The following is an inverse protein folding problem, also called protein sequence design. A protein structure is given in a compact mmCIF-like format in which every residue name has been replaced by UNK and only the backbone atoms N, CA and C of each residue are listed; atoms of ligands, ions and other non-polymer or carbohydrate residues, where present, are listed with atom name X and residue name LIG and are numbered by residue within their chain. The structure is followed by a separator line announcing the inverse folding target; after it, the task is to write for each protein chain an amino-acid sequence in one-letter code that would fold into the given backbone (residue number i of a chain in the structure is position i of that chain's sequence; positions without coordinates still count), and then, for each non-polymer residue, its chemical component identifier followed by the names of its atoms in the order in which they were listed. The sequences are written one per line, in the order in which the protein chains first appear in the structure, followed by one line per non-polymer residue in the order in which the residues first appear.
data_IF_787760086795
#
_entry.id   IF_787760086795
#
_cell.length_a   1.000
_cell.length_b   1.000
_cell.length_c   1.000
_cell.angle_alpha   90.00
_cell.angle_beta   90.00
_cell.angle_gamma   90.00
#
_symmetry.space_group_name_H-M   'P 1'
#
loop_
_entity.id
_entity.type
_entity.pdbx_description
1 polymer ?
#
# COMPACT_ATOMS: atom_id res chain seq x y z
N UNK A 1 10.02 9.49 6.17
CA UNK A 1 10.76 10.54 6.65
C UNK A 1 12.06 10.15 5.37
N UNK A 2 12.26 11.19 4.08
CA UNK A 2 13.24 10.90 3.11
C UNK A 2 14.28 12.15 3.44
N UNK A 3 15.35 12.18 2.41
CA UNK A 3 16.64 13.47 3.13
C UNK A 3 16.32 14.56 2.75
N UNK A 4 15.24 14.71 1.32
CA UNK A 4 14.82 16.57 0.96
C UNK A 4 13.57 16.06 0.33
N UNK A 5 12.99 17.54 0.26
CA UNK A 5 11.32 17.92 -0.66
C UNK A 5 11.92 16.94 -2.41
N UNK A 6 12.88 17.19 -2.50
CA UNK A 6 13.41 17.16 -3.94
C UNK A 6 13.47 15.26 -3.85
N UNK A 7 14.10 14.64 -2.93
CA UNK A 7 14.26 13.64 -3.05
C UNK A 7 12.59 12.48 -2.75
N UNK A 8 11.78 12.86 -1.59
CA UNK A 8 10.22 12.86 -1.62
C UNK A 8 9.88 13.27 -2.86
N UNK A 9 10.14 14.20 -3.53
CA UNK A 9 8.68 13.99 -4.83
C UNK A 9 9.12 13.31 -6.00
N UNK A 10 10.62 12.94 -6.31
CA UNK A 10 11.19 12.21 -6.73
C UNK A 10 10.74 10.92 -7.07
N UNK A 11 10.65 10.30 -5.95
CA UNK A 11 10.29 9.14 -5.47
C UNK A 11 9.05 8.61 -5.38
N UNK A 12 8.53 10.08 -4.73
CA UNK A 12 6.40 9.56 -4.64
C UNK A 12 6.38 9.92 -6.16
N UNK A 13 7.01 10.54 -6.83
CA UNK A 13 6.67 10.55 -8.57
C UNK A 13 6.89 8.85 -9.49
N UNK A 14 8.00 8.97 -9.12
CA UNK A 14 8.08 7.58 -9.73
C UNK A 14 6.94 6.01 -9.20
N UNK A 15 7.21 6.11 -7.63
CA UNK A 15 6.35 5.50 -7.54
C UNK A 15 4.72 5.57 -7.66
N UNK A 16 3.90 6.57 -7.96
CA UNK A 16 2.58 6.99 -8.16
C UNK A 16 2.67 6.37 -9.55
N UNK A 17 3.48 6.42 -11.10
CA UNK A 17 3.72 6.33 -12.26
C UNK A 17 3.41 4.67 -11.97
N UNK A 18 4.55 4.09 -10.88
CA UNK A 18 4.29 2.35 -11.14
C UNK A 18 2.72 1.98 -10.10
N UNK A 19 2.57 2.86 -9.60
CA UNK A 19 1.00 2.46 -9.07
C UNK A 19 0.12 2.27 -10.16
N UNK A 20 0.17 4.20 -11.16
CA UNK A 20 -0.57 3.89 -12.13
C UNK A 20 -0.93 2.46 -13.74
N UNK A 21 0.48 1.97 -13.57
CA UNK A 21 0.94 0.67 -13.78
C UNK A 21 -0.36 -0.35 -13.75
N UNK A 22 0.34 -0.67 -12.59
CA UNK A 22 -0.36 -1.51 -11.42
C UNK A 22 -1.53 -1.44 -11.71
N UNK A 23 -2.36 -0.48 -11.39
CA UNK A 23 -3.68 -0.30 -11.92
C UNK A 23 -4.09 -0.13 -12.99
N UNK A 24 -3.96 0.16 -14.27
CA UNK A 24 -3.91 -0.27 -15.87
C UNK A 24 -3.78 -1.63 -15.95
N UNK A 25 -2.68 -2.41 -15.41
CA UNK A 25 -2.34 -3.82 -15.91
C UNK A 25 -3.91 -4.52 -15.26
N UNK A 26 -4.80 -4.18 -13.81
CA UNK A 26 -5.29 -4.63 -13.43
C UNK A 26 -6.89 -4.28 -13.80
N UNK A 27 -7.51 -3.68 -14.16
CA UNK A 27 -8.45 -2.91 -15.02
C UNK A 27 -8.41 -4.15 -16.11
N UNK A 28 -7.16 -3.70 -17.31
CA UNK A 28 -7.28 -4.87 -18.51
C UNK A 28 -7.38 -5.89 -18.39
N UNK A 29 -6.52 -6.53 -16.95
CA UNK A 29 -7.46 -8.19 -16.89
C UNK A 29 -8.42 -8.27 -16.36
N UNK A 30 -9.07 -7.59 -16.61
CA UNK A 30 -10.75 -7.36 -15.47
C UNK A 30 -10.58 -7.78 -14.62
N UNK A 31 -9.51 -7.47 -13.19
CA UNK A 31 -9.41 -8.44 -11.86
C UNK A 31 -9.70 -7.07 -11.09
N UNK A 32 -11.02 -6.59 -10.93
CA UNK A 32 -11.74 -5.86 -10.00
C UNK A 32 -11.19 -5.84 -8.70
N UNK A 33 -11.33 -6.80 -8.08
CA UNK A 33 -10.83 -6.92 -6.43
C UNK A 33 -9.61 -7.33 -6.49
N UNK A 34 -8.82 -7.06 -7.49
CA UNK A 34 -7.11 -6.73 -6.98
C UNK A 34 -6.74 -5.20 -6.78
N UNK A 35 -7.47 -4.46 -7.58
CA UNK A 35 -7.71 -2.83 -7.82
C UNK A 35 -7.37 -2.12 -6.50
N UNK A 36 -7.53 -2.57 -5.02
CA UNK A 36 -7.61 -1.85 -3.75
C UNK A 36 -5.82 -1.80 -3.74
N UNK A 37 -4.82 -3.16 -3.94
CA UNK A 37 -3.93 -3.52 -3.63
C UNK A 37 -3.19 -2.88 -4.90
N UNK A 38 -3.61 -2.85 -6.20
CA UNK A 38 -2.85 -2.19 -7.12
C UNK A 38 -2.58 -0.67 -7.35
N UNK A 39 -3.68 -0.10 -6.15
CA UNK A 39 -3.48 1.03 -6.43
C UNK A 39 -2.78 1.52 -4.90
N UNK A 40 -2.19 0.79 -4.00
CA UNK A 40 -1.54 0.75 -3.04
C UNK A 40 -0.26 1.85 -3.32
N UNK A 41 0.72 1.70 -4.78
CA UNK A 41 1.90 2.37 -4.68
C UNK A 41 1.00 4.11 -5.50
N UNK A 42 -0.06 4.10 -5.40
CA UNK A 42 -0.55 5.45 -5.60
C UNK A 42 -0.89 6.14 -4.75
N UNK A 43 -1.17 5.82 -3.54
CA UNK A 43 -1.36 6.03 -2.04
C UNK A 43 0.09 6.28 -1.67
N UNK A 44 0.93 5.36 -1.57
CA UNK A 44 2.59 5.51 -1.27
C UNK A 44 3.11 6.56 -1.89
N UNK A 45 2.96 6.71 -2.98
CA UNK A 45 3.50 7.98 -3.72
C UNK A 45 2.85 8.97 -3.49
N UNK A 46 1.57 9.40 -3.40
CA UNK A 46 0.90 10.05 -3.18
C UNK A 46 1.62 11.09 -1.40
N UNK A 47 1.34 9.72 -0.51
CA UNK A 47 2.24 10.44 0.95
C UNK A 47 3.24 10.90 0.92
N UNK A 48 4.00 10.44 -0.48
CA UNK A 48 5.81 11.32 -0.01
C UNK A 48 5.86 12.43 -0.89
N UNK A 49 4.37 13.04 -1.79
CA UNK A 49 4.78 13.67 -2.32
C UNK A 49 4.21 15.17 -1.38
N UNK A 50 3.06 14.47 -0.97
CA UNK A 50 2.82 15.29 0.67
C UNK A 50 3.86 15.64 1.45
N UNK A 51 4.93 14.51 2.10
CA UNK A 51 5.95 14.66 2.64
C UNK A 51 6.85 15.67 1.60
N UNK A 52 6.95 15.82 0.64
CA UNK A 52 7.85 17.28 -0.08
C UNK A 52 7.47 18.70 0.38
N UNK A 53 5.90 18.64 0.00
CA UNK A 53 5.26 19.73 0.62
C UNK A 53 5.22 20.11 1.80
N UNK A 54 5.46 19.40 2.92
CA UNK A 54 5.71 19.28 4.22
C UNK A 54 7.24 19.78 4.78
N UNK A 55 7.87 19.29 3.75
CA UNK A 55 9.51 19.59 4.27
C UNK A 55 9.34 21.12 3.57
N UNK A 56 9.29 21.80 2.12
CA UNK A 56 9.09 22.83 2.13
C UNK A 56 8.51 24.12 3.01
N UNK A 57 7.65 23.11 3.54
CA UNK A 57 6.59 24.36 4.23
C UNK A 57 7.49 24.25 6.04
N UNK A 58 8.47 23.97 5.97
CA UNK A 58 9.28 23.70 7.43
C UNK A 58 8.45 22.94 8.34
N UNK A 59 7.62 22.03 8.14
CA UNK A 59 6.95 21.15 9.21
C UNK A 59 6.23 22.16 9.85
N UNK A 60 5.69 21.99 11.29
CA UNK A 60 4.76 22.18 11.49
C UNK A 60 3.14 21.89 12.15
N UNK A 61 2.45 22.20 12.56
CA UNK A 61 1.01 22.21 12.00
C UNK A 61 0.30 22.33 10.87
N UNK A 62 -0.52 21.70 10.25
CA UNK A 62 -1.16 22.17 9.13
C UNK A 62 -2.09 21.29 8.05
N UNK A 63 -2.44 21.69 6.42
CA UNK A 63 -3.22 20.52 6.56
C UNK A 63 -2.47 19.65 5.83
N UNK A 64 -0.84 19.99 5.04
CA UNK A 64 -0.25 18.83 4.73
C UNK A 64 0.35 18.21 5.76
N UNK A 65 0.48 18.07 6.87
CA UNK A 65 1.24 17.64 8.57
C UNK A 65 -0.26 16.48 8.58
N UNK A 66 -1.41 16.79 8.36
CA UNK A 66 -2.75 16.02 8.37
C UNK A 66 -2.65 15.38 7.78
N UNK A 67 -2.48 15.76 6.08
CA UNK A 67 -2.89 15.01 5.33
C UNK A 67 -1.71 13.82 5.56
N UNK A 68 -0.51 14.20 5.70
CA UNK A 68 0.47 13.09 6.17
C UNK A 68 0.29 11.94 6.59
N UNK A 69 -0.33 12.50 8.02
CA UNK A 69 -0.68 11.37 9.05
C UNK A 69 -2.22 10.49 8.64
N UNK A 70 -3.06 11.22 8.15
CA UNK A 70 -4.02 10.48 7.68
C UNK A 70 -3.95 9.42 6.57
N UNK A 71 -3.03 9.34 5.64
CA UNK A 71 -2.50 8.72 4.94
C UNK A 71 -1.68 7.54 5.56
N UNK A 72 -0.89 7.91 6.39
CA UNK A 72 0.53 7.02 7.06
C UNK A 72 -0.50 6.19 7.97
N UNK A 73 -1.24 6.34 8.70
CA UNK A 73 -1.93 6.20 9.59
C UNK A 73 -3.52 5.30 9.42
N UNK A 74 -4.46 5.73 9.86
CA UNK A 74 -6.41 4.89 9.69
C UNK A 74 -5.96 4.92 8.13
N UNK A 75 -5.86 5.28 7.07
CA UNK A 75 -5.90 4.79 5.67
C UNK A 75 -5.14 3.78 5.33
N UNK A 76 -3.90 3.97 5.77
CA UNK A 76 -3.17 2.31 5.05
C UNK A 76 -3.35 1.01 6.20
N UNK A 77 -3.66 1.55 7.67
CA UNK A 77 -4.50 0.47 8.40
C UNK A 77 -5.35 -0.05 8.23
N UNK A 78 -6.49 0.83 7.58
CA UNK A 78 -7.93 -0.22 6.68
C UNK A 78 -7.72 -0.44 5.15
N UNK A 79 -6.57 0.23 4.75
CA UNK A 79 -6.69 -0.06 3.07
C UNK A 79 -5.55 -1.41 2.61
N UNK A 80 -4.73 -1.44 3.75
CA UNK A 80 -3.99 -3.00 3.01
C UNK A 80 -4.83 -4.42 3.49
N UNK A 81 -5.51 -4.69 4.62
CA UNK A 81 -6.46 -5.51 5.32
C UNK A 81 -7.47 -5.78 4.36
N UNK A 82 -8.23 -4.60 4.09
CA UNK A 82 -9.45 -4.35 3.00
C UNK A 82 -8.65 -4.98 1.54
N UNK A 83 -7.81 -4.57 1.11
CA UNK A 83 -7.21 -5.01 -0.08
C UNK A 83 -6.94 -6.18 -0.10
N UNK A 84 -6.32 -6.78 0.77
CA UNK A 84 -5.88 -8.53 0.56
C UNK A 84 -7.28 -9.21 0.82
N UNK A 85 -8.70 -9.05 1.71
CA UNK A 85 -9.79 -9.45 1.52
C UNK A 85 -10.58 -9.16 0.47
N UNK A 86 -10.04 -8.30 -0.79
CA UNK A 86 -11.00 -8.34 -1.95
C UNK A 86 -10.31 -9.11 -2.53
N UNK A 87 -8.89 -9.47 -2.63
CA UNK A 87 -7.96 -9.68 -3.72
C UNK A 87 -8.10 -11.57 -3.58
N UNK A 88 -8.56 -12.01 -1.68
CA UNK A 88 -8.47 -13.19 -1.71
C UNK A 88 -9.82 -14.25 -1.83
N UNK A 89 -8.96 -15.24 -2.29
CA UNK A 89 -10.31 -16.20 -2.79
C UNK A 89 -11.13 -16.83 -1.78
N UNK A 90 -12.20 -16.74 -1.81
CA UNK A 90 -13.58 -16.66 -0.64
C UNK A 90 -13.28 -17.73 0.42
N UNK A 91 -12.17 -19.06 0.03
CA UNK A 91 -11.93 -20.12 0.79
C UNK A 91 -11.00 -19.67 2.13
N UNK A 92 -10.31 -18.47 2.12
CA UNK A 92 -8.99 -17.89 2.59
C UNK A 92 -9.85 -16.46 3.45
N UNK A 93 -10.53 -16.01 2.86
CA UNK A 93 -11.20 -14.60 3.97
C UNK A 93 -11.99 -14.89 4.77
N UNK A 94 -11.84 -15.77 5.68
CA UNK A 94 -12.20 -15.82 7.14
C UNK A 94 -11.44 -15.58 7.94
N UNK A 95 -9.92 -16.56 7.69
CA UNK A 95 -8.76 -16.17 8.46
C UNK A 95 -8.32 -14.42 8.09
N UNK A 96 -8.80 -13.72 7.61
CA UNK A 96 -8.41 -12.33 7.36
C UNK A 96 -9.54 -11.28 7.98
N UNK A 97 -10.59 -11.92 8.10
CA UNK A 97 -11.33 -11.11 8.53
C UNK A 97 -10.89 -10.16 10.27
N UNK A 98 -9.93 -11.29 11.10
CA UNK A 98 -9.22 -10.92 11.86
C UNK A 98 -8.66 -9.51 11.85
N UNK A 99 -7.40 -9.52 11.41
CA UNK A 99 -6.54 -8.52 10.76
C UNK A 99 -7.37 -7.51 9.84
N UNK A 100 -8.54 -7.95 9.48
CA UNK A 100 -9.57 -6.73 8.71
C UNK A 100 -10.21 -5.60 10.26
N UNK A 101 -11.07 -6.89 10.88
CA UNK A 101 -11.63 -6.26 12.10
C UNK A 101 -10.30 -5.22 13.23
N UNK A 102 -9.32 -5.75 13.00
CA UNK A 102 -8.06 -4.82 13.79
C UNK A 102 -7.99 -4.22 12.95
N UNK A 103 -7.58 -4.16 11.92
CA UNK A 103 -7.50 -2.35 11.28
C UNK A 103 -8.65 -1.38 10.99
N UNK A 104 -9.92 -2.25 10.94
CA UNK A 104 -10.96 -1.13 11.27
C UNK A 104 -10.94 -0.03 12.44
N UNK A 105 -10.89 -1.54 13.53
CA UNK A 105 -10.84 -0.76 14.80
C UNK A 105 -9.56 0.37 15.43
N UNK A 106 -8.52 -0.01 14.47
CA UNK A 106 -7.02 0.64 14.86
C UNK A 106 -7.44 2.16 13.98
N UNK A 107 -7.96 2.04 12.53
CA UNK A 107 -8.16 3.02 11.78
C UNK A 107 -8.89 4.04 12.04
N UNK A 108 -10.25 3.65 12.91
CA UNK A 108 -11.37 4.24 13.52
C UNK A 108 -10.64 4.90 14.78
N UNK A 109 -9.63 4.14 15.58
CA UNK A 109 -8.61 4.72 17.44
C UNK A 109 -7.97 6.00 16.44
N UNK A 110 -6.90 6.11 15.60
CA UNK A 110 -5.77 6.81 14.59
C UNK A 110 -7.01 7.52 14.03
N UNK A 111 -7.48 7.94 13.72
CA UNK A 111 -8.88 8.94 12.94
C UNK A 111 -9.36 10.02 14.29
N UNK A 112 -10.08 8.93 15.10
CA UNK A 112 -10.38 9.71 15.95
C UNK A 112 -9.65 10.71 16.79
N UNK A 113 -7.99 10.17 16.86
CA UNK A 113 -6.85 10.88 17.84
C UNK A 113 -6.67 11.96 16.81
N UNK A 114 -6.41 11.79 15.42
CA UNK A 114 -5.88 12.75 14.54
C UNK A 114 -7.22 14.14 14.74
N UNK A 115 -8.49 13.45 14.68
CA UNK A 115 -9.70 14.59 15.13
C UNK A 115 -9.67 15.19 16.43
N UNK A 116 -9.05 14.88 17.45
CA UNK A 116 -9.22 15.11 18.90
C UNK A 116 -7.82 16.23 19.03
N UNK A 117 -6.94 15.59 18.49
CA UNK A 117 -5.16 15.82 18.60
C UNK A 117 -4.91 17.52 17.39
N UNK A 118 -3.96 17.63 17.91
CA UNK A 118 -2.88 18.80 16.99
C UNK A 118 -2.21 17.85 16.53
N UNK A 119 -1.41 17.31 15.33
CA UNK A 119 -0.55 16.53 14.85
C UNK A 119 0.22 18.09 14.57
N UNK A 120 1.67 17.78 15.03
CA UNK A 120 2.79 18.18 14.55
C UNK A 120 4.13 17.24 13.98
N UNK A 121 4.74 18.42 13.60
CA UNK A 121 5.81 17.89 12.77
C UNK A 121 6.97 18.28 12.92
N UNK A 122 7.79 18.02 13.12
CA UNK A 122 9.13 18.23 13.90
C UNK A 122 10.01 18.17 12.61
N UNK A 123 10.82 19.27 11.84
CA UNK A 123 12.07 19.08 11.20
C UNK A 123 13.10 18.83 11.60
N UNK A 124 14.00 18.18 12.23
CA UNK A 124 15.22 17.55 13.11
C UNK A 124 16.10 17.41 12.44
N UNK A 125 16.65 18.11 11.69
CA UNK A 125 17.79 18.26 10.59
C UNK A 125 17.76 17.36 9.14
N UNK A 126 17.90 16.23 9.72
CA UNK A 126 17.36 15.32 8.15
C UNK A 126 16.05 14.70 8.29
N UNK A 127 15.87 14.50 9.30
CA UNK A 127 14.45 14.16 9.63
C UNK A 127 12.79 14.96 9.85
N UNK A 128 11.88 14.39 9.71
CA UNK A 128 10.98 14.45 10.20
C UNK A 128 10.17 13.85 11.08
N UNK A 129 10.16 14.32 12.42
CA UNK A 129 9.55 13.65 13.32
C UNK A 129 8.08 14.04 13.64
N UNK A 130 7.08 13.33 14.45
CA UNK A 130 5.71 13.04 14.24
C UNK A 130 5.32 12.94 15.66
N UNK A 131 4.89 14.08 16.61
CA UNK A 131 4.50 14.19 17.89
C UNK A 131 2.50 13.66 17.69
N UNK A 132 2.28 12.60 17.76
CA UNK A 132 0.83 12.65 17.89
C UNK A 132 -0.02 11.83 19.09
N UNK A 133 0.46 12.18 20.15
CA UNK A 133 0.40 12.35 21.43
C UNK A 133 -0.83 11.17 21.51
N UNK A 134 -0.48 9.41 20.77
CA UNK A 134 -1.45 8.21 21.01
C UNK A 134 -1.46 7.82 22.50
N UNK A 135 -3.35 7.79 22.83
CA UNK A 135 -3.00 7.00 23.81
C UNK A 135 -3.15 5.77 23.39
N UNK A 136 -2.61 4.68 24.31
CA UNK A 136 -2.53 3.14 24.17
C UNK A 136 -1.73 2.98 23.02
N UNK A 137 -0.37 4.16 22.63
CA UNK A 137 0.37 3.47 21.52
C UNK A 137 0.95 1.69 21.19
N UNK A 138 0.96 1.47 22.24
CA UNK A 138 1.20 -0.39 21.98
C UNK A 138 0.42 -0.96 21.33
N UNK A 139 -0.60 -0.63 21.97
CA UNK A 139 -2.25 -1.02 21.16
C UNK A 139 -2.19 -1.26 19.62
N UNK A 140 -2.28 0.34 19.55
CA UNK A 140 -2.52 0.69 18.23
C UNK A 140 -1.60 0.31 17.37
N UNK A 141 -0.02 -0.23 17.80
CA UNK A 141 1.12 -0.59 17.08
C UNK A 141 0.64 -1.55 16.87
N UNK A 142 0.33 -2.18 18.04
CA UNK A 142 0.08 -4.27 17.45
C UNK A 142 -0.89 -4.29 16.58
N UNK A 143 -2.23 -3.56 16.79
CA UNK A 143 -3.29 -3.87 15.49
C UNK A 143 -2.85 -2.66 14.74
N UNK A 144 -1.89 -2.05 14.30
CA UNK A 144 -1.75 -1.60 12.92
C UNK A 144 -0.89 -2.81 12.37
N UNK A 145 -0.12 -3.34 13.08
CA UNK A 145 1.16 -3.90 12.41
C UNK A 145 0.35 -5.77 12.26
N UNK A 146 -0.97 -5.76 13.11
CA UNK A 146 -1.61 -7.28 12.60
C UNK A 146 -2.52 -6.74 11.43
N UNK A 147 -2.77 -5.76 11.15
CA UNK A 147 -3.94 -4.98 10.39
C UNK A 147 -3.23 -5.31 8.72
N UNK A 148 -1.79 -4.74 8.80
CA UNK A 148 -1.05 -4.53 7.71
C UNK A 148 -0.69 -5.68 7.29
N UNK A 149 1.08 -5.95 8.37
CA UNK A 149 1.62 -7.00 7.79
C UNK A 149 0.99 -8.34 8.16
N UNK A 150 0.33 -8.63 8.72
CA UNK A 150 -0.25 -10.04 9.53
C UNK A 150 -1.27 -10.24 8.31
N UNK A 151 -2.07 -9.74 7.51
CA UNK A 151 -3.24 -9.55 6.30
C UNK A 151 -2.13 -10.27 5.34
N UNK A 152 -0.89 -9.65 4.99
CA UNK A 152 -0.18 -9.96 4.13
C UNK A 152 0.45 -11.53 4.14
N UNK A 153 0.79 -11.47 4.92
CA UNK A 153 1.52 -12.55 5.76
C UNK A 153 0.71 -14.19 5.63
N UNK A 154 -0.74 -13.57 5.95
CA UNK A 154 -2.05 -14.91 6.00
C UNK A 154 -2.66 -14.31 5.00
N UNK A 155 -2.38 -14.16 3.80
CA UNK A 155 -2.73 -14.09 2.14
C UNK A 155 -2.24 -15.63 1.59
N UNK A 156 -3.44 -15.87 0.60
CA UNK A 156 -2.89 -17.65 0.11
C UNK A 156 -1.91 -17.33 -0.93
N UNK A 157 -1.92 -15.67 -1.66
CA UNK A 157 -0.92 -15.45 -2.45
C UNK A 157 0.23 -15.42 -1.97
N UNK A 158 1.15 -16.18 -2.61
CA UNK A 158 2.72 -16.19 -2.19
C UNK A 158 3.21 -14.63 -3.29
N UNK A 159 2.66 -14.11 -4.18
CA UNK A 159 3.34 -12.89 -3.97
C UNK A 159 2.95 -11.58 -2.79
N UNK A 160 1.55 -11.73 -2.83
CA UNK A 160 1.20 -10.72 -1.15
C UNK A 160 2.09 -11.49 0.12
N UNK A 161 2.55 -12.73 0.33
CA UNK A 161 3.16 -13.14 1.58
C UNK A 161 4.60 -12.27 1.60
N UNK A 162 5.37 -12.72 0.23
CA UNK A 162 6.59 -11.92 -0.04
C UNK A 162 6.26 -10.56 -0.08
N UNK A 163 5.45 -9.77 0.19
CA UNK A 163 5.38 -8.46 0.08
C UNK A 163 4.96 -8.48 1.74
N UNK A 164 4.38 -8.96 2.43
CA UNK A 164 4.13 -9.33 3.98
C UNK A 164 6.03 -9.17 4.88
N UNK A 165 6.01 -10.01 4.26
CA UNK A 165 8.08 -10.69 4.41
C UNK A 165 8.49 -9.25 4.35
N UNK A 166 8.33 -8.61 2.79
CA UNK A 166 9.38 -7.29 2.54
C UNK A 166 9.04 -5.86 3.94
N UNK A 167 7.68 -5.90 3.84
CA UNK A 167 7.38 -5.14 4.90
C UNK A 167 7.66 -5.11 6.64
N UNK A 168 7.50 -6.48 6.81
CA UNK A 168 7.95 -7.13 8.13
C UNK A 168 9.50 -6.69 7.92
N UNK A 169 10.36 -6.94 7.18
CA UNK A 169 12.02 -6.79 6.92
C UNK A 169 11.91 -5.37 7.39
N UNK A 170 11.21 -4.03 6.60
CA UNK A 170 11.37 -2.79 6.13
C UNK A 170 11.18 -2.31 7.57
N UNK A 171 10.20 -2.70 7.90
CA UNK A 171 9.44 -2.48 9.60
C UNK A 171 10.70 -2.46 10.82
N UNK A 172 11.10 -4.03 10.67
CA UNK A 172 12.36 -4.29 11.45
C UNK A 172 13.44 -3.30 11.78
N UNK A 173 14.22 -3.43 9.91
CA UNK A 173 15.14 -2.45 10.01
C UNK A 173 14.68 -0.86 10.33
N UNK A 174 13.67 -0.12 10.16
CA UNK A 174 13.37 0.98 10.49
C UNK A 174 13.22 1.19 11.85
N UNK A 175 12.68 0.25 13.27
CA UNK A 175 13.05 0.14 14.31
C UNK A 175 15.08 -0.09 14.67
N UNK A 176 15.14 -1.22 13.79
CA UNK A 176 16.61 -1.25 14.11
C UNK A 176 17.61 0.34 13.91
N UNK A 177 17.36 1.17 12.70
CA UNK A 177 18.04 1.70 12.30
C UNK A 177 17.64 3.32 13.09
N UNK A 178 16.37 3.12 13.66
CA UNK A 178 15.61 4.64 14.51
C UNK A 178 16.63 5.50 14.71
N UNK A 179 17.19 4.82 16.06
CA UNK A 179 18.56 5.43 16.61
C UNK A 179 19.82 5.96 16.03
N UNK A 180 20.05 5.37 14.43
CA UNK A 180 21.40 5.71 13.97
C UNK A 180 20.86 6.96 12.83
N UNK A 181 19.46 7.66 12.62
CA UNK A 181 19.05 8.99 12.05
C UNK A 181 19.50 8.20 10.34
N UNK A 182 18.90 7.29 9.67
CA UNK A 182 18.95 6.43 8.75
C UNK A 182 17.58 6.60 7.77
N UNK A 183 17.89 8.08 6.92
CA UNK A 183 16.52 8.34 6.69
C UNK A 183 16.41 8.33 5.28
N UNK A 184 16.28 7.56 4.88
CA UNK A 184 15.74 7.09 3.47
C UNK A 184 15.65 6.12 2.97
N UNK A 185 15.23 5.39 4.41
CA UNK A 185 14.63 3.96 4.28
C UNK A 185 13.38 3.59 4.17
N UNK A 186 12.47 4.94 3.92
CA UNK A 186 11.19 4.90 4.11
C UNK A 186 11.16 4.23 2.55
N UNK A 187 11.31 5.20 1.92
CA UNK A 187 11.05 6.03 0.25
C UNK A 187 11.80 4.42 -0.66
N UNK A 188 12.73 4.22 -0.10
CA UNK A 188 13.79 2.97 -0.53
C UNK A 188 12.89 1.57 -0.97
N UNK A 189 12.16 1.22 0.66
CA UNK A 189 11.27 0.81 1.33
C UNK A 189 10.15 0.61 0.21
N UNK A 190 9.13 1.80 0.52
CA UNK A 190 7.99 1.99 -0.58
C UNK A 190 8.40 1.85 -2.10
N UNK A 191 9.75 1.85 -2.94
CA UNK A 191 10.30 1.94 -3.95
C UNK A 191 9.89 -0.08 -4.35
N UNK A 192 10.83 -0.51 -3.36
CA UNK A 192 10.73 -1.76 -3.20
C UNK A 192 9.28 -2.50 -3.09
N UNK A 193 8.46 -2.02 -2.96
CA UNK A 193 7.14 -2.69 -2.37
C UNK A 193 6.26 -2.68 -3.58
N UNK A 194 6.35 -1.47 -4.05
CA UNK A 194 5.75 -1.06 -5.27
C UNK A 194 6.27 -1.61 -6.45
N UNK A 195 7.64 -2.36 -6.95
CA UNK A 195 8.50 -3.02 -7.75
C UNK A 195 7.69 -4.37 -7.68
N UNK A 196 7.72 -4.98 -5.95
CA UNK A 196 7.20 -6.14 -5.74
C UNK A 196 5.49 -6.23 -6.26
N UNK A 197 4.46 -5.30 -5.89
CA UNK A 197 3.19 -4.88 -6.66
C UNK A 197 3.03 -5.12 -8.16
N UNK A 198 4.00 -4.38 -8.95
CA UNK A 198 3.87 -4.04 -10.20
C UNK A 198 4.46 -5.91 -11.04
N UNK A 199 5.48 -6.19 -9.99
CA UNK A 199 5.73 -7.98 -10.05
C UNK A 199 4.58 -8.66 -10.47
N UNK A 200 3.45 -8.40 -9.00
CA UNK A 200 2.71 -9.23 -8.61
C UNK A 200 1.35 -9.31 -9.56
N UNK A 201 1.12 -8.09 -10.20
CA UNK A 201 -0.03 -7.68 -10.41
C UNK A 201 0.54 -8.26 -12.25
N UNK A 202 1.58 -8.20 -12.91
CA UNK A 202 2.35 -9.05 -14.32
C UNK A 202 1.69 -10.02 -13.72
N UNK A 203 1.95 -11.42 -12.72
CA UNK A 203 2.06 -12.17 -12.98
C UNK A 203 1.10 -13.07 -13.04
N UNK A 204 -0.34 -12.19 -12.10
CA UNK A 204 -2.16 -12.10 -12.10
C UNK A 204 -2.59 -11.88 -13.36
N UNK A 205 -2.08 -11.34 -14.37
CA UNK A 205 -2.34 -10.63 -15.92
C UNK A 205 -1.55 -11.62 -16.57
N UNK A 206 -0.67 -12.63 -16.42
CA UNK A 206 -0.17 -13.93 -17.56
C UNK A 206 -0.85 -14.74 -17.09
N UNK A 207 -1.56 -14.79 -15.82
CA UNK A 207 -2.15 -16.46 -15.65
C UNK A 207 -3.91 -16.06 -15.91
N UNK A 208 -4.40 -15.07 -16.42
CA UNK A 208 -5.47 -14.70 -16.92
C UNK A 208 -5.49 -15.06 -18.25
N UNK A 209 -4.62 -14.49 -19.10
CA UNK A 209 -4.35 -14.85 -20.90
C UNK A 209 -4.47 -16.55 -20.68
N UNK A 210 -3.43 -17.14 -19.80
CA UNK A 210 -3.27 -18.24 -20.39
C UNK A 210 -4.60 -19.25 -19.91
N UNK A 211 -6.06 -18.74 -19.43
CA UNK A 211 -7.17 -19.50 -18.91
C UNK A 211 -8.00 -18.72 -19.85
N UNK A 212 -7.82 -18.23 -20.90
CA UNK A 212 -8.72 -18.27 -21.72
C UNK A 212 -8.62 -19.10 -22.95
N UNK A 213 -9.70 -19.98 -22.69
CA UNK A 213 -9.75 -21.21 -24.14
C UNK A 213 -9.57 -20.47 -25.35
N UNK A 214 -8.73 -21.17 -26.32
CA UNK A 214 -8.77 -20.49 -27.71
C UNK A 214 -10.42 -20.44 -28.13
N UNK A 215 -11.02 -18.71 -28.50
CA UNK A 215 -12.20 -18.81 -29.34
C UNK A 215 -12.05 -19.68 -30.13
N UNK A 216 -12.43 -20.97 -31.20
CA UNK A 216 -12.33 -21.70 -31.92
C UNK A 216 -12.83 -20.74 -33.01
N UNK A 217 -12.40 -20.61 -33.92
CA UNK A 217 -11.99 -19.90 -35.31
C UNK A 217 -13.89 -20.89 -35.61
N UNK A 218 -14.70 -20.29 -35.05
CA UNK A 218 -16.23 -20.55 -35.87
C UNK A 218 -16.38 -19.57 -37.32
N UNK A 219 -15.58 -19.73 -38.17
CA UNK A 219 -15.33 -19.42 -39.51
C UNK A 219 -15.73 -20.49 -40.59
N UNK A 220 -16.81 -21.37 -40.62
CA UNK A 220 -17.92 -21.58 -41.78
C UNK A 220 -16.95 -21.32 -43.01
N UNK A 221 -17.14 -23.03 -43.52
CA UNK A 221 -16.91 -22.87 -45.20
C UNK A 221 -17.10 -24.83 -45.02
N UNK A 222 -17.77 -25.55 -46.34
CA UNK A 222 -18.39 -24.78 -47.59
C UNK A 222 -19.25 -25.36 -47.78
N UNK A 223 -20.87 -24.86 -48.45
CA UNK A 223 -21.85 -25.35 -48.98
C UNK A 223 -21.96 -24.42 -49.74
N UNK A 224 -21.63 -25.40 -50.93
CA UNK A 224 -22.23 -25.25 -52.16
C UNK A 224 -23.76 -26.00 -52.55
N UNK A 225 -24.86 -25.53 -53.19
CA UNK A 225 -25.76 -26.16 -53.60
C UNK A 225 -25.59 -26.05 -54.87
N UNK A 226 -25.60 -27.49 -55.46
CA UNK A 226 -25.75 -28.26 -57.22
C UNK A 226 -27.12 -28.34 -56.82
N UNK A 227 -27.82 -27.92 -57.68
CA UNK A 227 -29.41 -28.72 -57.66
C UNK A 227 -30.49 -27.62 -58.45
#
# INVERSE_FOLDING_TARGET
MCWSATADLVAGTAIAAVGAVCVVRTVRARRPRDLPLAALPLLLGAHQIVESVLWRSGGGTGSATLAWAVIALPVLALWVPAGVVCAAPRRARGRLLIPLAAGAVTAAGLAYALATRTVTAEIRGHTVGYALGLPHAGLLVAGYLLATVGSLLLSADRGLVLLGVLVAAGAAVCVALWRWEFISTWCAFAAVCSVALLWWTGRSAGQAVRRRPPRDRQLSGPGTPEG
#
